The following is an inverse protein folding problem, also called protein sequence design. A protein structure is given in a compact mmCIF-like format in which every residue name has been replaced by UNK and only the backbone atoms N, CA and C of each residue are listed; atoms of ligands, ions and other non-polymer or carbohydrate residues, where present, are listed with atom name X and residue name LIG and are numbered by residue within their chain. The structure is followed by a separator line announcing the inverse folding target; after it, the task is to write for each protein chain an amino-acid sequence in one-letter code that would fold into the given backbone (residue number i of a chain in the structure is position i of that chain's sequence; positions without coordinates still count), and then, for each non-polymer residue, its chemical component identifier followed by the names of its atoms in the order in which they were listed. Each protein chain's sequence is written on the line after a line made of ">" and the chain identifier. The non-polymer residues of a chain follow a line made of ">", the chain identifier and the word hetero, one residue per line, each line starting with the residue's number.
data_IF_837642940477
#
_entry.id   IF_837642940477
#
_cell.length_a   1.000
_cell.length_b   1.000
_cell.length_c   1.000
_cell.angle_alpha   90.00
_cell.angle_beta   90.00
_cell.angle_gamma   90.00
#
_symmetry.space_group_name_H-M   'P 1'
#
loop_
_entity.id
_entity.type
_entity.pdbx_description
1 polymer ?
#
# COMPACT_ATOMS: atom_id res chain seq x y z
N UNK A 1 9.52 10.57 23.89
CA UNK A 1 10.24 9.67 22.68
C UNK A 1 9.41 9.88 21.55
N UNK A 2 9.38 9.81 20.20
CA UNK A 2 8.84 10.15 18.86
C UNK A 2 9.17 9.32 17.57
N UNK A 3 10.34 8.60 17.86
CA UNK A 3 11.67 7.54 17.11
C UNK A 3 10.56 6.41 16.70
N UNK A 4 9.22 5.73 16.93
CA UNK A 4 8.65 4.43 17.17
C UNK A 4 7.93 4.57 16.07
N UNK A 5 7.43 5.23 15.07
CA UNK A 5 6.59 5.52 14.11
C UNK A 5 7.34 4.73 12.69
N UNK A 6 6.33 3.69 12.22
CA UNK A 6 6.84 3.77 11.00
C UNK A 6 7.12 5.23 9.92
N UNK A 7 8.54 5.06 9.63
CA UNK A 7 8.66 6.36 8.84
C UNK A 7 8.23 6.53 7.27
N UNK A 8 7.60 7.42 6.35
CA UNK A 8 7.31 6.99 5.00
C UNK A 8 8.78 6.63 4.47
N UNK A 9 8.64 5.37 3.58
CA UNK A 9 9.30 5.33 2.78
C UNK A 9 9.29 5.75 1.42
N UNK A 10 10.50 6.46 1.01
CA UNK A 10 10.94 7.13 -0.27
C UNK A 10 11.16 6.53 -1.24
N UNK A 11 11.48 4.81 -0.79
CA UNK A 11 12.10 4.11 -1.51
C UNK A 11 10.85 3.64 -2.60
N UNK A 12 9.87 4.02 -2.11
CA UNK A 12 8.39 3.04 -2.63
C UNK A 12 7.18 4.22 -2.75
N UNK A 13 6.68 4.47 -3.80
CA UNK A 13 5.43 5.02 -4.09
C UNK A 13 4.34 4.66 -4.35
N UNK A 14 3.06 5.27 -3.85
CA UNK A 14 1.78 4.23 -3.60
C UNK A 14 1.09 5.57 -3.56
N UNK A 15 0.33 4.65 -4.83
CA UNK A 15 -0.85 5.72 -5.52
C UNK A 15 -2.23 4.77 -5.50
N UNK A 16 -3.22 5.60 -5.48
CA UNK A 16 -4.49 5.13 -5.35
C UNK A 16 -5.02 5.23 -6.81
N UNK A 17 -5.24 3.58 -7.93
CA UNK A 17 -5.84 4.37 -9.03
C UNK A 17 -7.13 3.81 -8.73
N UNK A 18 -7.91 3.26 -7.86
CA UNK A 18 -9.37 3.43 -7.51
C UNK A 18 -10.30 4.44 -7.20
N UNK A 19 -11.30 4.96 -7.15
CA UNK A 19 -12.46 6.16 -6.56
C UNK A 19 -12.02 6.01 -4.65
N UNK A 20 -12.61 6.80 -4.21
CA UNK A 20 -12.58 6.87 -2.74
C UNK A 20 -13.55 6.09 -2.49
N UNK A 21 -15.07 5.88 -3.17
CA UNK A 21 -15.70 5.23 -2.56
C UNK A 21 -16.15 3.56 -3.54
N UNK A 22 -14.90 3.10 -4.64
CA UNK A 22 -15.05 1.79 -5.39
C UNK A 22 -14.68 0.80 -4.83
N UNK A 23 -15.18 -0.32 -5.10
CA UNK A 23 -15.01 -1.83 -4.51
C UNK A 23 -14.77 -2.46 -5.89
N UNK A 24 -13.50 -3.25 -5.95
CA UNK A 24 -12.19 -3.03 -5.28
C UNK A 24 -11.31 -2.10 -5.06
N UNK A 25 -10.78 -1.68 -4.54
CA UNK A 25 -9.75 -0.68 -4.15
C UNK A 25 -8.58 -1.13 -4.74
N UNK A 26 -7.83 -0.19 -5.41
CA UNK A 26 -6.68 -0.40 -6.35
C UNK A 26 -5.73 0.19 -5.91
N UNK A 27 -4.52 -0.25 -5.54
CA UNK A 27 -3.21 -0.35 -5.46
C UNK A 27 -1.96 0.08 -5.78
N UNK A 28 -1.29 0.98 -6.58
CA UNK A 28 -0.46 0.92 -7.29
C UNK A 28 0.58 1.25 -6.17
N UNK A 29 2.04 0.22 -6.37
CA UNK A 29 3.22 0.39 -5.58
C UNK A 29 4.08 0.36 -6.75
N UNK A 30 4.84 1.77 -6.98
CA UNK A 30 6.06 1.94 -8.02
C UNK A 30 7.42 1.95 -6.96
N UNK A 31 8.45 1.23 -7.59
CA UNK A 31 9.32 1.21 -7.07
C UNK A 31 10.36 2.35 -7.56
N UNK A 32 11.30 2.93 -6.39
CA UNK A 32 12.27 4.07 -7.08
C UNK A 32 13.50 3.41 -6.61
N UNK A 33 14.46 4.55 -6.85
CA UNK A 33 16.18 3.80 -6.86
C UNK A 33 16.10 3.27 -5.46
N UNK A 34 16.82 1.93 -5.38
CA UNK A 34 17.19 1.77 -3.97
C UNK A 34 15.97 0.73 -3.46
N UNK A 35 14.76 0.46 -3.63
CA UNK A 35 13.80 -0.29 -3.59
C UNK A 35 14.26 -2.28 -4.06
N UNK A 36 13.52 -2.88 -3.22
CA UNK A 36 13.81 -4.17 -3.38
C UNK A 36 13.25 -4.71 -4.67
N UNK A 37 14.01 -5.47 -5.71
CA UNK A 37 13.14 -6.31 -6.78
C UNK A 37 12.14 -6.91 -6.50
N UNK A 38 12.35 -7.38 -5.51
CA UNK A 38 11.30 -8.69 -4.77
C UNK A 38 10.79 -8.66 -3.52
N UNK A 39 10.25 -7.85 -3.25
CA UNK A 39 9.70 -7.84 -1.68
C UNK A 39 9.04 -8.76 -1.10
N UNK A 40 8.82 -10.47 -1.63
CA UNK A 40 8.20 -11.57 -1.55
C UNK A 40 6.85 -10.88 -1.46
N UNK A 41 5.78 -11.53 -0.61
CA UNK A 41 4.83 -11.51 -0.43
C UNK A 41 4.09 -10.17 -0.14
N UNK A 42 3.24 -9.37 -0.59
CA UNK A 42 2.88 -7.84 -0.40
C UNK A 42 1.54 -7.72 0.35
N UNK A 43 1.21 -7.60 1.60
CA UNK A 43 -0.14 -7.08 2.00
C UNK A 43 -0.39 -5.92 2.52
N UNK A 44 -1.53 -5.33 2.26
CA UNK A 44 -1.86 -3.87 2.63
C UNK A 44 -2.45 -3.71 4.13
N UNK A 45 -2.00 -2.80 4.79
CA UNK A 45 -3.40 -2.64 5.96
C UNK A 45 -3.92 -1.47 5.84
N UNK A 46 -5.20 -1.14 5.77
CA UNK A 46 -6.12 0.35 6.12
C UNK A 46 -5.41 0.71 7.50
N UNK A 47 -4.95 1.70 8.21
CA UNK A 47 -4.96 1.77 9.62
C UNK A 47 -6.11 2.34 9.98
N UNK A 48 -7.36 3.07 9.06
CA UNK A 48 -8.55 3.92 9.13
C UNK A 48 -9.84 2.84 8.85
N UNK A 49 -9.17 1.79 8.90
CA UNK A 49 -10.26 0.13 8.65
C UNK A 49 -10.58 0.63 7.30
N UNK A 50 -10.80 1.27 6.01
CA UNK A 50 -11.08 1.49 4.89
C UNK A 50 -11.15 0.14 3.97
N UNK A 51 -9.90 -0.96 4.16
CA UNK A 51 -9.62 -2.17 3.63
C UNK A 51 -10.33 -3.35 3.99
N UNK A 52 -10.32 -3.82 3.86
CA UNK A 52 -11.12 -5.42 4.69
C UNK A 52 -9.37 -6.39 4.26
N UNK A 53 -9.47 -7.61 5.20
CA UNK A 53 -8.28 -8.58 5.06
C UNK A 53 -8.88 -9.47 4.54
N UNK A 54 -10.11 -9.62 4.47
CA UNK A 54 -11.68 -10.68 4.07
C UNK A 54 -12.05 -10.29 2.83
N UNK A 55 -11.60 -10.58 1.80
CA UNK A 55 -11.04 -11.80 0.77
C UNK A 55 -10.26 -11.12 1.09
N UNK A 56 -9.09 -12.18 0.63
CA UNK A 56 -7.39 -11.75 0.57
C UNK A 56 -7.15 -11.06 -0.70
N UNK A 57 -5.77 -9.99 -0.72
CA UNK A 57 -5.46 -9.07 -1.43
C UNK A 57 -4.99 -9.76 -2.80
N UNK A 58 -5.48 -9.14 -3.71
CA UNK A 58 -4.74 -9.74 -5.10
C UNK A 58 -3.94 -9.20 -5.19
N UNK A 59 -2.51 -9.18 -5.12
CA UNK A 59 -1.29 -8.52 -5.27
C UNK A 59 -0.62 -9.06 -7.07
N UNK A 60 -0.60 -8.02 -7.76
CA UNK A 60 0.28 -8.61 -9.05
C UNK A 60 1.08 -7.45 -9.50
N UNK A 61 2.58 -8.19 -9.48
CA UNK A 61 3.54 -7.45 -10.19
C UNK A 61 3.72 -7.20 -12.20
N UNK A 62 3.54 -5.87 -12.49
CA UNK A 62 3.70 -5.32 -13.54
C UNK A 62 4.92 -5.61 -13.96
N UNK A 63 4.98 -5.38 -15.48
CA UNK A 63 6.43 -5.53 -16.14
C UNK A 63 7.38 -4.31 -15.91
N UNK A 64 6.54 -3.65 -15.75
CA UNK A 64 7.69 -2.19 -15.12
C UNK A 64 8.21 -1.96 -13.56
N UNK A 65 7.87 -3.43 -12.93
CA UNK A 65 8.39 -3.44 -11.51
C UNK A 65 7.26 -2.93 -10.38
N UNK A 66 6.20 -2.22 -10.81
CA UNK A 66 5.47 -1.70 -10.09
C UNK A 66 4.59 -2.80 -9.57
N UNK A 67 3.84 -3.07 -8.56
CA UNK A 67 3.09 -4.14 -7.88
C UNK A 67 1.42 -3.35 -7.60
N UNK A 68 0.53 -3.95 -8.19
CA UNK A 68 -0.82 -3.49 -8.63
C UNK A 68 -2.15 -4.19 -7.09
N UNK A 69 -1.92 -3.75 -6.18
CA UNK A 69 -2.62 -4.44 -5.07
C UNK A 69 -4.29 -4.25 -5.53
N UNK A 70 -4.83 -5.25 -5.30
CA UNK A 70 -6.17 -5.10 -5.58
C UNK A 70 -7.21 -5.91 -4.36
N UNK A 71 -7.64 -5.44 -3.36
CA UNK A 71 -8.42 -5.33 -1.81
C UNK A 71 -10.02 -4.67 -2.20
N UNK A 72 -10.66 -5.43 -1.29
CA UNK A 72 -12.10 -5.53 -0.85
C UNK A 72 -11.73 -4.23 -0.26
N UNK A 73 -13.04 -3.36 -0.67
CA UNK A 73 -13.34 -2.15 -0.08
C UNK A 73 -14.30 -2.66 1.93
N UNK A 74 -14.06 -2.54 2.91
CA UNK A 74 -14.60 -2.29 3.95
C UNK A 74 -15.78 -2.22 4.10
N UNK A 75 -17.16 -3.30 4.40
CA UNK A 75 -18.56 -2.65 5.09
C UNK A 75 -18.36 -1.15 6.12
N UNK A 76 -17.14 -1.23 6.87
CA UNK A 76 -17.36 -0.35 7.59
C UNK A 76 -16.82 0.72 7.52
N UNK A 77 -15.88 0.73 6.37
CA UNK A 77 -15.25 1.92 5.79
C UNK A 77 -16.08 3.54 5.59
N UNK A 78 -15.56 4.58 6.28
CA UNK A 78 -15.89 5.73 6.34
C UNK A 78 -15.60 5.98 4.66
N UNK A 79 -17.18 6.45 4.62
CA UNK A 79 -17.53 7.41 3.11
C UNK A 79 -17.07 8.55 2.99
N UNK A 80 -16.62 9.24 1.66
CA UNK A 80 -16.06 10.45 1.46
C UNK A 80 -14.36 10.57 2.13
N UNK A 81 -13.86 9.54 2.02
CA UNK A 81 -12.84 10.01 2.82
C UNK A 81 -11.76 9.86 1.55
N UNK A 82 -10.95 10.78 1.20
CA UNK A 82 -10.38 10.94 -0.06
C UNK A 82 -8.85 10.90 0.33
N UNK A 83 -8.12 10.20 1.64
CA UNK A 83 -7.06 9.94 1.56
C UNK A 83 -7.09 8.19 2.21
N UNK A 84 -6.21 7.50 1.36
CA UNK A 84 -5.85 6.32 2.21
C UNK A 84 -4.76 6.00 2.93
N UNK A 85 -4.83 5.53 4.08
CA UNK A 85 -3.79 6.03 5.36
C UNK A 85 -3.36 3.97 5.49
N UNK A 86 -2.42 3.72 5.73
CA UNK A 86 -2.10 2.14 5.73
C UNK A 86 -0.67 2.09 6.05
N UNK A 87 -0.38 0.68 6.71
CA UNK A 87 1.07 0.14 6.51
C UNK A 87 1.09 -1.17 5.11
N UNK A 88 2.24 -0.96 4.23
CA UNK A 88 2.58 -1.85 3.36
C UNK A 88 3.69 -2.90 4.12
N UNK A 89 3.43 -3.80 3.96
CA UNK A 89 4.12 -5.14 4.80
C UNK A 89 4.79 -6.05 4.00
N UNK A 90 5.83 -6.23 3.89
CA UNK A 90 6.68 -7.23 2.82
C UNK A 90 7.64 -8.51 3.66
N UNK A 91 7.23 -9.45 3.27
CA UNK A 91 8.05 -10.94 3.60
C UNK A 91 9.40 -11.01 3.86
N UNK A 92 9.85 -10.12 2.52
CA UNK A 92 11.31 -9.95 2.11
C UNK A 92 12.34 -8.73 2.39
N UNK A 93 11.03 -8.18 2.40
CA UNK A 93 11.34 -6.42 3.21
C UNK A 93 11.16 -5.52 1.38
N UNK A 94 11.39 -4.05 1.80
CA UNK A 94 10.80 -3.13 1.10
C UNK A 94 12.24 -2.75 0.37
N UNK A 95 13.24 -2.30 1.10
CA UNK A 95 14.42 -1.78 0.65
C UNK A 95 15.67 -3.13 0.12
N UNK A 96 16.74 -2.72 -0.49
CA UNK A 96 17.41 -3.72 -0.98
C UNK A 96 18.69 -3.64 -0.22
N UNK A 97 19.36 -2.41 0.28
CA UNK A 97 20.46 -2.13 1.65
C UNK A 97 20.47 -2.34 3.28
N UNK A 98 18.67 -2.24 3.56
CA UNK A 98 18.49 -2.67 5.01
C UNK A 98 17.19 -3.09 5.02
N UNK A 99 16.97 -4.50 5.84
CA UNK A 99 15.69 -4.80 5.78
C UNK A 99 14.28 -4.30 6.31
N UNK A 100 13.66 -3.68 5.29
CA UNK A 100 12.46 -3.18 5.55
C UNK A 100 11.26 -3.87 5.65
N UNK A 101 10.65 -4.41 6.52
CA UNK A 101 9.86 -5.11 6.93
C UNK A 101 8.55 -4.88 6.20
N UNK A 102 8.08 -3.73 7.02
CA UNK A 102 7.13 -3.03 6.33
C UNK A 102 7.77 -1.08 6.55
N UNK A 103 6.36 -0.33 5.64
CA UNK A 103 6.63 0.63 5.67
C UNK A 103 5.15 1.56 6.22
N UNK A 104 5.04 3.08 6.20
CA UNK A 104 3.67 3.60 6.83
C UNK A 104 3.26 4.63 5.13
N UNK A 105 2.33 4.50 5.06
CA UNK A 105 1.86 5.09 3.12
C UNK A 105 0.57 5.49 3.38
N UNK A 106 0.96 7.51 2.75
CA UNK A 106 -0.61 7.81 3.22
C UNK A 106 -0.28 8.42 1.76
N UNK A 107 -1.71 7.88 0.96
CA UNK A 107 -2.08 8.30 0.12
C UNK A 107 -3.06 8.75 -0.48
N UNK A 108 -3.16 10.07 -1.62
CA UNK A 108 -5.13 10.45 -1.70
C UNK A 108 -5.33 9.80 -3.10
N UNK A 109 -6.62 9.73 -2.82
CA UNK A 109 -7.33 9.22 -4.00
C UNK A 109 -6.98 10.51 -4.80
N UNK A 110 -7.09 9.76 -6.65
CA UNK A 110 -7.30 10.42 -7.41
C UNK A 110 -8.75 11.45 -7.23
N UNK A 111 -8.27 12.86 -7.65
CA UNK A 111 -8.87 14.34 -7.43
C UNK A 111 -9.78 13.93 -9.20
N UNK A 112 -11.21 13.97 -8.86
CA UNK A 112 -11.39 13.45 -10.28
C UNK A 112 -12.50 14.91 -10.77
#
# INVERSE_FOLDING_TARGET
>A
EREALPQECSLWNVSVESNPDDNPVVIRVRPSEGASKNPGEVYFFSEDGQITSEPAQKVRRQKDGSYLITATRSDFSPKGRMTLSGTLVASEGWAAGKPLPAFRVNSSYPLK
#
